data_IF_765749391687
#
_entry.id   IF_765749391687
#
_cell.length_a   1.000
_cell.length_b   1.000
_cell.length_c   1.000
_cell.angle_alpha   90.00
_cell.angle_beta   90.00
_cell.angle_gamma   90.00
#
_symmetry.space_group_name_H-M   'P 1'
#
loop_
_entity.id
_entity.type
_entity.pdbx_description
1 polymer ?
#
# COMPACT_ATOMS: atom_id res chain seq x y z
N UNK A 1 11.58 1.79 18.87
CA UNK A 1 13.04 1.46 19.00
C UNK A 1 14.28 1.71 17.91
N UNK A 2 15.12 2.18 17.83
CA UNK A 2 15.92 2.29 16.63
C UNK A 2 17.15 1.52 16.98
N UNK A 3 17.78 0.57 15.79
CA UNK A 3 18.80 -0.65 15.53
C UNK A 3 19.55 -0.56 14.34
N UNK A 4 21.07 -0.49 14.41
CA UNK A 4 21.63 -0.66 13.01
C UNK A 4 21.79 -2.54 12.92
N UNK A 5 21.43 -2.92 11.67
CA UNK A 5 21.39 -4.43 11.11
C UNK A 5 22.10 -4.39 10.22
N UNK A 6 22.71 -5.70 10.01
CA UNK A 6 23.29 -5.96 8.73
C UNK A 6 22.38 -6.02 7.79
N UNK A 7 22.76 -5.61 6.28
CA UNK A 7 22.26 -6.41 5.28
C UNK A 7 21.92 -7.94 5.11
N UNK A 8 20.91 -8.75 5.13
CA UNK A 8 21.00 -10.48 5.03
C UNK A 8 20.45 -11.02 6.41
N UNK A 9 20.49 -9.89 7.12
CA UNK A 9 20.03 -10.78 8.84
C UNK A 9 18.55 -10.98 8.90
N UNK A 10 18.38 -12.22 9.20
CA UNK A 10 16.55 -12.65 9.18
C UNK A 10 15.63 -11.69 10.68
N UNK A 11 14.53 -11.50 10.03
CA UNK A 11 13.86 -10.79 10.80
C UNK A 11 13.90 -11.54 11.95
N UNK A 12 13.95 -12.39 12.38
CA UNK A 12 13.83 -13.16 13.26
C UNK A 12 14.41 -12.58 14.71
N UNK A 13 15.89 -12.34 14.24
CA UNK A 13 17.17 -12.25 14.76
C UNK A 13 16.69 -10.64 15.23
N UNK A 14 16.37 -10.13 14.50
CA UNK A 14 16.07 -8.42 14.92
C UNK A 14 15.18 -7.96 15.77
N UNK A 15 13.58 -9.07 15.73
CA UNK A 15 13.01 -8.71 16.69
C UNK A 15 13.59 -9.72 17.89
N UNK A 16 13.98 -10.63 18.13
CA UNK A 16 14.72 -11.31 19.31
C UNK A 16 15.88 -9.85 19.96
N UNK A 17 16.60 -9.53 19.21
CA UNK A 17 17.55 -8.70 19.75
C UNK A 17 16.91 -7.33 20.42
N UNK A 18 15.91 -6.52 19.97
CA UNK A 18 14.43 -5.97 20.41
C UNK A 18 14.13 -6.16 21.65
N UNK A 19 14.00 -7.92 22.37
CA UNK A 19 13.54 -8.19 23.47
C UNK A 19 12.32 -9.36 22.93
N UNK A 20 12.29 -9.62 21.54
CA UNK A 20 11.04 -10.63 21.40
C UNK A 20 9.41 -9.66 20.93
N UNK A 21 8.67 -10.74 21.36
CA UNK A 21 7.42 -10.02 21.11
C UNK A 21 6.69 -10.13 22.47
N UNK A 22 6.01 -8.90 22.76
CA UNK A 22 4.98 -9.01 23.39
C UNK A 22 4.00 -10.03 23.79
N UNK A 23 3.28 -9.92 22.69
CA UNK A 23 1.93 -10.88 21.74
C UNK A 23 2.52 -11.09 20.31
N UNK A 24 1.71 -12.38 20.30
CA UNK A 24 1.91 -13.16 19.43
C UNK A 24 1.16 -12.41 17.79
N UNK A 25 2.11 -11.66 16.97
CA UNK A 25 1.68 -10.68 16.10
C UNK A 25 1.69 -11.54 15.09
N UNK A 26 0.02 -10.79 14.48
CA UNK A 26 -0.96 -11.51 13.57
C UNK A 26 -0.06 -11.10 12.27
N UNK A 27 0.29 -9.55 11.76
CA UNK A 27 1.06 -9.60 10.60
C UNK A 27 2.09 -8.34 11.16
N UNK A 28 3.40 -9.05 10.55
CA UNK A 28 4.66 -8.58 10.08
C UNK A 28 4.58 -7.63 8.85
N UNK A 29 4.79 -6.31 9.10
CA UNK A 29 5.39 -5.35 8.16
C UNK A 29 6.90 -5.29 8.30
N UNK A 30 7.05 -5.46 6.69
CA UNK A 30 9.00 -4.55 6.72
C UNK A 30 8.51 -3.66 6.03
N UNK A 31 8.96 -2.30 6.09
CA UNK A 31 8.72 -0.95 5.76
C UNK A 31 7.86 -0.11 6.92
N UNK A 32 7.65 0.72 6.15
CA UNK A 32 6.36 2.06 6.76
C UNK A 32 5.32 1.41 6.89
N UNK A 33 4.07 1.75 8.10
CA UNK A 33 3.30 1.59 8.13
C UNK A 33 2.05 1.40 7.18
N UNK A 34 2.49 2.47 6.03
CA UNK A 34 1.43 2.78 4.41
C UNK A 34 2.41 2.07 3.30
N UNK A 35 3.33 1.81 3.45
CA UNK A 35 4.08 1.87 2.37
C UNK A 35 4.76 0.18 1.98
N UNK A 36 4.87 -0.57 3.61
CA UNK A 36 5.66 -1.86 3.75
C UNK A 36 5.30 -2.91 3.20
N UNK A 37 5.96 -4.20 3.31
CA UNK A 37 5.03 -5.34 2.11
C UNK A 37 5.33 -6.03 3.48
N UNK A 38 3.62 -6.78 3.62
CA UNK A 38 3.32 -7.56 5.03
C UNK A 38 4.25 -8.57 4.09
N UNK A 39 5.13 -9.41 5.38
CA UNK A 39 5.75 -10.90 5.52
C UNK A 39 4.98 -11.48 5.97
N UNK A 40 5.26 -12.70 5.48
CA UNK A 40 4.36 -14.40 5.48
C UNK A 40 5.10 -15.01 6.94
N UNK A 41 6.57 -14.93 6.80
CA UNK A 41 7.99 -15.59 7.28
C UNK A 41 8.66 -14.14 8.22
N UNK A 42 9.06 -14.91 8.95
CA UNK A 42 10.65 -14.22 9.80
C UNK A 42 11.48 -14.48 9.66
N UNK A 43 11.84 -15.54 8.94
CA UNK A 43 12.83 -15.81 7.97
C UNK A 43 13.47 -14.85 6.13
N UNK A 44 12.71 -14.01 6.36
CA UNK A 44 13.20 -13.25 5.59
C UNK A 44 14.04 -12.33 5.99
N UNK A 45 14.72 -11.75 5.23
CA UNK A 45 15.85 -11.13 5.60
C UNK A 45 16.08 -9.26 5.26
N UNK A 46 16.65 -8.78 6.45
CA UNK A 46 16.35 -7.38 6.15
C UNK A 46 17.24 -6.90 4.93
N UNK A 47 16.93 -5.99 3.88
CA UNK A 47 16.99 -5.60 3.00
C UNK A 47 16.97 -3.71 2.60
N UNK A 48 18.06 -3.32 1.74
CA UNK A 48 18.58 -2.17 1.74
C UNK A 48 17.05 -1.32 2.29
N UNK A 49 16.67 -1.50 1.72
CA UNK A 49 14.81 -0.97 0.82
C UNK A 49 14.16 -0.83 2.55
N UNK A 50 14.46 -1.76 3.71
CA UNK A 50 14.01 -2.14 5.09
C UNK A 50 14.08 -0.58 5.91
N UNK A 51 13.24 0.56 5.98
CA UNK A 51 13.53 1.28 6.73
C UNK A 51 13.15 1.07 8.05
N UNK A 52 11.67 0.42 8.45
CA UNK A 52 11.44 -0.24 9.86
C UNK A 52 10.57 -1.45 9.30
N UNK A 53 10.55 -2.30 10.85
CA UNK A 53 9.87 -3.56 10.83
C UNK A 53 8.80 -3.29 11.91
N UNK A 54 7.92 -3.74 11.60
CA UNK A 54 6.75 -3.56 12.19
C UNK A 54 5.76 -5.02 12.88
N UNK A 55 5.76 -5.57 13.93
CA UNK A 55 4.70 -6.50 14.14
C UNK A 55 3.43 -6.09 15.09
N UNK A 56 2.33 -6.17 14.53
CA UNK A 56 1.26 -5.40 14.43
C UNK A 56 0.40 -6.19 15.15
N UNK A 57 -0.33 -6.61 16.06
CA UNK A 57 -1.11 -7.39 17.05
C UNK A 57 -2.57 -7.10 16.38
N UNK A 58 -3.30 -8.70 16.74
CA UNK A 58 -4.90 -8.69 15.81
C UNK A 58 -5.47 -7.32 15.92
N UNK A 59 -5.80 -6.44 17.34
CA UNK A 59 -6.49 -5.81 17.25
C UNK A 59 -5.84 -4.42 16.13
N UNK A 60 -4.70 -4.14 15.82
CA UNK A 60 -3.87 -3.52 15.24
C UNK A 60 -4.33 -3.33 13.50
N UNK A 61 -4.22 -4.83 13.48
CA UNK A 61 -4.06 -5.88 11.98
C UNK A 61 -5.76 -6.13 11.62
N UNK A 62 -6.40 -5.72 12.46
CA UNK A 62 -7.71 -5.93 11.95
C UNK A 62 -8.65 -5.04 11.09
N UNK A 63 -8.66 -5.67 9.71
CA UNK A 63 -8.74 -5.15 8.84
C UNK A 63 -10.64 -4.74 9.02
N UNK A 64 -11.49 -3.54 8.46
CA UNK A 64 -12.27 -3.33 8.59
C UNK A 64 -12.57 -3.27 7.22
N UNK A 65 -14.18 -4.28 7.17
CA UNK A 65 -14.92 -4.36 5.81
C UNK A 65 -15.18 -3.12 5.27
N UNK A 66 -14.84 -3.30 3.79
CA UNK A 66 -15.09 -2.39 2.89
C UNK A 66 -17.02 -2.41 2.67
N UNK A 67 -16.81 -1.00 2.69
CA UNK A 67 -18.57 -0.30 2.87
C UNK A 67 -18.22 0.48 1.52
N UNK A 68 -19.81 1.06 1.20
CA UNK A 68 -20.11 1.64 0.08
C UNK A 68 -19.29 3.12 -0.03
N UNK A 69 -19.03 3.73 -0.38
CA UNK A 69 -18.49 5.50 -0.53
C UNK A 69 -19.59 6.18 -0.46
N UNK A 70 -19.77 6.96 0.73
CA UNK A 70 -20.69 8.39 1.03
C UNK A 70 -20.51 9.31 0.56
N UNK A 71 -19.42 9.57 -0.30
CA UNK A 71 -18.66 10.53 -1.10
C UNK A 71 -18.41 12.11 -0.22
N UNK A 72 -17.89 11.65 0.92
CA UNK A 72 -16.89 12.85 1.84
C UNK A 72 -16.06 13.31 1.54
N UNK A 73 -15.54 13.34 0.70
CA UNK A 73 -14.32 13.99 -0.17
C UNK A 73 -13.17 13.91 0.89
N UNK A 74 -12.66 13.65 1.78
CA UNK A 74 -11.21 13.38 2.89
C UNK A 74 -10.48 12.58 1.80
N UNK A 75 -10.97 11.60 1.17
CA UNK A 75 -9.47 11.06 0.21
C UNK A 75 -8.72 12.27 -0.65
N UNK A 76 -9.59 13.18 -1.39
CA UNK A 76 -9.23 14.90 -1.74
C UNK A 76 -8.11 15.16 -1.19
N UNK A 77 -8.63 15.60 0.42
CA UNK A 77 -8.49 16.28 1.25
C UNK A 77 -6.55 16.11 1.88
N UNK A 78 -6.52 15.07 1.69
CA UNK A 78 -5.37 14.28 2.59
C UNK A 78 -4.43 13.87 1.53
N UNK A 79 -4.97 14.06 -0.03
CA UNK A 79 -4.00 13.86 -0.61
C UNK A 79 -2.79 14.82 -1.12
N UNK A 80 -1.35 14.23 -0.92
CA UNK A 80 -0.46 15.04 -1.25
C UNK A 80 -0.22 15.37 -2.48
N UNK A 81 -0.56 14.79 -3.99
CA UNK A 81 -0.61 15.18 -4.94
C UNK A 81 -2.02 15.68 -5.71
N UNK A 82 -3.09 16.40 -4.83
CA UNK A 82 -4.09 16.36 -5.31
C UNK A 82 -4.81 15.82 -6.01
N UNK A 83 -4.46 15.10 -6.56
CA UNK A 83 -5.15 13.40 -7.07
C UNK A 83 -6.60 13.73 -6.98
N UNK A 84 -7.87 12.81 -7.34
CA UNK A 84 -9.01 12.44 -7.53
C UNK A 84 -9.37 11.15 -7.34
N UNK A 85 -8.74 10.44 -6.37
CA UNK A 85 -8.81 8.69 -5.85
C UNK A 85 -9.78 8.21 -6.38
N UNK A 86 -11.00 8.70 -6.24
CA UNK A 86 -12.22 8.22 -5.95
C UNK A 86 -13.04 8.24 -7.56
N UNK A 87 -12.49 9.02 -8.23
CA UNK A 87 -12.98 8.27 -9.96
C UNK A 87 -11.73 7.43 -10.48
N UNK A 88 -10.59 7.90 -10.16
CA UNK A 88 -9.89 6.55 -10.73
C UNK A 88 -10.18 5.33 -10.36
N UNK A 89 -10.56 5.26 -8.46
CA UNK A 89 -11.18 3.72 -8.36
C UNK A 89 -12.71 3.44 -9.05
N UNK A 90 -13.27 4.47 -9.48
CA UNK A 90 -14.67 4.12 -10.36
C UNK A 90 -14.02 3.84 -11.65
N UNK A 91 -13.42 3.96 -11.89
CA UNK A 91 -13.08 4.11 -13.37
C UNK A 91 -12.22 2.27 -13.92
N UNK A 92 -11.66 2.20 -12.53
CA UNK A 92 -10.90 0.89 -12.41
C UNK A 92 -12.14 -0.52 -12.49
N UNK A 93 -12.68 -0.31 -11.31
CA UNK A 93 -13.57 -0.97 -10.82
C UNK A 93 -14.46 -1.33 -12.43
N UNK A 94 -15.00 -0.20 -12.79
CA UNK A 94 -15.74 0.14 -14.41
C UNK A 94 -14.88 -0.84 -15.36
N UNK A 95 -13.49 -0.72 -15.35
CA UNK A 95 -12.59 -1.30 -16.66
C UNK A 95 -12.78 -0.17 -17.86
N UNK A 96 -13.14 1.16 -17.14
CA UNK A 96 -13.26 1.92 -18.03
C UNK A 96 -11.34 3.09 -18.32
N UNK A 97 -10.41 2.37 -19.08
CA UNK A 97 -9.30 2.40 -19.23
C UNK A 97 -9.20 3.68 -19.74
N UNK A 98 -9.55 4.34 -20.80
CA UNK A 98 -9.68 5.93 -21.55
C UNK A 98 -9.82 6.72 -20.95
N UNK A 99 -11.24 7.15 -19.60
CA UNK A 99 -11.07 7.42 -19.30
C UNK A 99 -10.36 7.77 -17.98
N UNK A 100 -9.84 6.54 -17.29
CA UNK A 100 -8.80 6.48 -16.33
C UNK A 100 -7.91 7.40 -17.38
N UNK A 101 -7.04 7.65 -17.71
CA UNK A 101 -5.71 8.59 -18.21
C UNK A 101 -6.25 9.97 -17.83
N UNK A 102 -7.13 10.28 -18.04
CA UNK A 102 -7.57 11.66 -17.86
C UNK A 102 -7.48 12.45 -16.47
N UNK A 103 -7.44 10.99 -15.53
CA UNK A 103 -7.50 11.28 -13.74
C UNK A 103 -5.79 10.98 -13.77
N UNK A 104 -5.34 10.91 -14.72
CA UNK A 104 -3.53 10.83 -14.53
C UNK A 104 -3.15 9.82 -13.08
N UNK A 105 -3.45 8.55 -13.19
CA UNK A 105 -2.94 7.98 -11.68
C UNK A 105 -1.63 7.61 -12.01
N UNK A 106 -0.71 7.56 -12.90
CA UNK A 106 0.56 7.89 -12.66
C UNK A 106 1.63 8.74 -12.09
N UNK A 107 0.90 9.79 -11.60
CA UNK A 107 1.66 10.77 -10.62
C UNK A 107 1.10 10.04 -9.15
N UNK A 108 0.48 9.71 -9.03
CA UNK A 108 -0.03 9.14 -7.51
C UNK A 108 1.26 8.50 -7.25
N UNK A 109 1.89 8.39 -6.22
CA UNK A 109 3.07 7.96 -5.12
C UNK A 109 2.63 7.11 -4.02
N UNK A 110 1.54 6.23 -4.39
CA UNK A 110 0.99 5.10 -3.73
C UNK A 110 1.15 5.27 -2.44
N UNK A 111 0.94 6.67 -1.71
CA UNK A 111 1.28 6.71 -0.28
C UNK A 111 0.38 5.69 0.57
N UNK A 112 -0.66 5.79 0.28
CA UNK A 112 -1.82 5.25 1.36
C UNK A 112 -2.35 5.88 1.68
N UNK A 113 -2.89 7.39 2.23
CA UNK A 113 -3.05 8.31 2.97
C UNK A 113 -4.37 8.48 2.45
N UNK A 114 -5.30 8.48 1.45
CA UNK A 114 -6.70 8.18 0.59
C UNK A 114 -7.32 6.97 1.59
N UNK A 115 -6.49 5.71 1.32
CA UNK A 115 -6.96 4.68 2.07
C UNK A 115 -7.50 4.58 3.32
N UNK A 116 -6.07 5.07 4.02
CA UNK A 116 -6.40 5.29 5.35
C UNK A 116 -7.22 5.85 6.18
N UNK A 117 -7.92 7.28 5.78
CA UNK A 117 -8.72 8.24 6.34
C UNK A 117 -10.40 7.76 5.99
N UNK A 118 -10.57 6.54 5.12
CA UNK A 118 -11.68 6.28 4.06
C UNK A 118 -12.57 5.86 5.73
N UNK A 119 -13.41 6.76 5.54
CA UNK A 119 -14.61 5.86 6.78
C UNK A 119 -15.31 4.66 6.00
N UNK A 120 -15.22 4.31 4.81
CA UNK A 120 -16.16 3.35 3.69
C UNK A 120 -14.77 2.26 3.83
N UNK A 121 -13.70 2.82 4.50
CA UNK A 121 -12.24 1.23 3.92
C UNK A 121 -12.22 1.01 2.40
N UNK A 122 -12.64 1.97 1.86
CA UNK A 122 -12.34 1.81 0.32
C UNK A 122 -10.85 1.44 0.04
N UNK A 123 -9.95 0.57 -0.50
CA UNK A 123 -9.11 0.34 -0.87
C UNK A 123 -8.19 0.95 -1.82
N UNK A 124 -8.66 2.45 -2.14
CA UNK A 124 -8.23 3.39 -3.20
C UNK A 124 -6.66 2.82 -3.67
N UNK A 125 -5.86 2.95 -3.07
CA UNK A 125 -4.48 2.63 -3.39
C UNK A 125 -3.71 1.39 -3.88
N UNK A 126 -5.08 0.56 -3.66
CA UNK A 126 -4.82 -0.56 -4.41
C UNK A 126 -5.51 -0.61 -6.09
N UNK A 127 -6.35 -0.48 -6.16
CA UNK A 127 -6.98 0.72 -7.27
C UNK A 127 -6.16 1.19 -8.32
N UNK A 128 -5.52 2.63 -7.56
CA UNK A 128 -4.43 3.10 -8.11
C UNK A 128 -3.48 2.36 -8.49
N UNK A 129 -2.83 1.39 -8.01
CA UNK A 129 -1.68 0.39 -8.38
C UNK A 129 -2.27 -0.65 -9.49
N UNK A 130 -3.31 -0.99 -9.83
CA UNK A 130 -4.21 -1.39 -10.73
C UNK A 130 -4.35 -0.78 -12.27
N UNK A 131 -4.61 0.24 -11.94
CA UNK A 131 -4.74 1.72 -13.05
C UNK A 131 -3.29 1.48 -13.48
N UNK A 132 -2.51 2.23 -12.74
CA UNK A 132 -1.22 2.24 -13.27
C UNK A 132 -0.72 1.03 -13.85
N UNK A 133 -0.80 0.09 -13.84
CA UNK A 133 -0.32 -1.82 -13.97
C UNK A 133 -0.77 -1.54 -15.66
N UNK A 134 -2.40 -1.31 -15.90
CA UNK A 134 -3.51 -1.37 -16.86
C UNK A 134 -2.79 -0.99 -17.96
N UNK A 135 -2.65 0.91 -17.93
CA UNK A 135 -1.81 1.88 -18.52
C UNK A 135 -0.76 1.53 -19.27
N UNK A 136 -0.09 0.72 -18.51
CA UNK A 136 1.31 0.03 -18.41
C UNK A 136 1.47 -0.63 -19.84
N UNK A 137 0.35 -1.96 -19.66
CA UNK A 137 0.48 -2.66 -20.49
C UNK A 137 -0.30 -2.24 -21.75
N UNK A 138 -1.22 -1.34 -21.52
CA UNK A 138 -1.80 -0.88 -23.07
C UNK A 138 -0.56 0.18 -23.63
N UNK A 139 0.15 1.15 -22.89
CA UNK A 139 1.05 1.53 -23.54
C UNK A 139 2.17 0.53 -24.21
N UNK A 140 2.70 -0.30 -23.50
CA UNK A 140 2.97 -1.51 -23.80
C UNK A 140 2.89 -1.99 -25.45
N UNK A 141 1.40 -2.69 -25.65
CA UNK A 141 1.02 -2.64 -26.65
C UNK A 141 0.76 -1.99 -28.14
N UNK A 142 0.64 -0.89 -27.61
CA UNK A 142 0.99 0.40 -28.52
C UNK A 142 2.35 0.37 -28.96
N UNK A 143 3.23 0.31 -28.61
CA UNK A 143 4.88 0.58 -29.14
C UNK A 143 5.25 -1.32 -29.27
N UNK A 144 4.64 -2.30 -28.68
CA UNK A 144 5.44 -3.26 -29.57
C UNK A 144 4.37 -3.97 -31.13
N UNK A 145 3.73 -3.10 -31.63
CA UNK A 145 3.38 -2.79 -33.07
C UNK A 145 3.92 -2.26 -34.03
N UNK A 146 5.15 -1.93 -34.64
CA UNK A 146 6.15 -2.03 -35.37
C UNK A 146 7.25 -2.81 -35.35
#
# INVERSE_FOLDING_TARGET
>A
MNVEVLIGTPLQEVFDFCGGFIEEPRKIIMGGPMMGVAQYTLESSVLKQNNALLALTDRQAQEKPESVCIRCGRCVLVCPMSLLPLYINSNVMRGNLEELEKYHPNDCMECGSCSYICPASRHLTQSIRQAKAELRKMSNREKGGN
#
